data_IF_749895263237
#
_entry.id   IF_749895263237
#
_cell.length_a   1.000
_cell.length_b   1.000
_cell.length_c   1.000
_cell.angle_alpha   90.00
_cell.angle_beta   90.00
_cell.angle_gamma   90.00
#
_symmetry.space_group_name_H-M   'P 1'
#
loop_
_entity.id
_entity.type
_entity.pdbx_description
1 polymer ?
#
# COMPACT_ATOMS: atom_id res chain seq x y z
N UNK A 1 -30.09 14.06 -12.62
CA UNK A 1 -29.06 13.87 -11.12
C UNK A 1 -28.28 13.29 -12.10
N UNK A 2 -26.61 14.35 -11.62
CA UNK A 2 -25.68 14.53 -11.64
C UNK A 2 -24.66 12.81 -10.28
N UNK A 3 -24.18 12.02 -11.31
CA UNK A 3 -24.23 10.68 -10.41
C UNK A 3 -22.36 11.15 -9.81
N UNK A 4 -21.77 12.16 -10.03
CA UNK A 4 -20.72 12.88 -9.56
C UNK A 4 -20.49 13.49 -8.68
N UNK A 5 -21.07 13.79 -7.72
CA UNK A 5 -20.89 14.28 -6.51
C UNK A 5 -19.84 13.75 -5.52
N UNK A 6 -18.77 13.41 -5.93
CA UNK A 6 -17.97 13.09 -4.94
C UNK A 6 -17.75 14.15 -3.41
N UNK A 7 -17.75 13.68 -2.76
CA UNK A 7 -17.30 14.78 -1.32
C UNK A 7 -16.18 14.83 -1.39
N UNK A 8 -15.60 16.13 -2.13
CA UNK A 8 -13.83 16.19 -2.06
C UNK A 8 -13.73 16.84 -0.72
N UNK A 9 -13.08 16.46 0.30
CA UNK A 9 -12.78 16.68 1.27
C UNK A 9 -10.89 17.30 0.92
N UNK A 10 -10.93 18.58 1.00
CA UNK A 10 -9.73 19.38 0.81
C UNK A 10 -9.31 19.96 1.87
N UNK A 11 -8.19 19.67 2.69
CA UNK A 11 -7.99 20.10 4.08
C UNK A 11 -8.37 19.85 4.99
N UNK A 12 -9.31 18.75 5.07
CA UNK A 12 -10.16 18.90 6.10
C UNK A 12 -9.20 17.15 6.70
N UNK A 13 -9.03 17.16 7.70
CA UNK A 13 -8.38 16.55 9.18
C UNK A 13 -9.56 14.85 9.25
N UNK A 14 -8.55 13.80 8.91
CA UNK A 14 -9.63 12.77 9.30
C UNK A 14 -9.36 12.25 10.77
N UNK A 15 -10.74 11.71 11.21
CA UNK A 15 -11.31 11.63 12.29
C UNK A 15 -10.75 10.20 12.71
N UNK A 16 -11.27 10.13 13.82
CA UNK A 16 -10.69 8.39 14.49
C UNK A 16 -11.96 7.75 14.38
N UNK A 17 -12.26 6.77 14.64
CA UNK A 17 -13.12 5.97 14.91
C UNK A 17 -14.12 6.47 13.88
N UNK A 18 -14.00 6.36 12.70
CA UNK A 18 -15.24 7.43 11.39
C UNK A 18 -15.19 6.63 10.19
N UNK A 19 -16.35 6.13 9.88
CA UNK A 19 -16.43 5.44 8.74
C UNK A 19 -16.43 6.72 7.43
N UNK A 20 -15.64 6.67 6.44
CA UNK A 20 -16.10 6.96 5.39
C UNK A 20 -16.26 6.19 4.07
N UNK A 21 -16.82 6.00 3.32
CA UNK A 21 -17.52 5.81 2.09
C UNK A 21 -17.26 6.51 0.68
N UNK A 22 -16.59 6.34 -0.34
CA UNK A 22 -16.77 7.11 -1.43
C UNK A 22 -16.22 8.35 -1.70
N UNK A 23 -15.36 8.84 -0.57
CA UNK A 23 -14.64 10.04 0.14
C UNK A 23 -13.09 10.39 -0.86
N UNK A 24 -13.19 11.58 -1.35
CA UNK A 24 -11.84 12.46 -1.63
C UNK A 24 -11.21 13.07 -1.02
N UNK A 25 -10.20 12.10 -0.13
CA UNK A 25 -9.53 13.28 0.43
C UNK A 25 -8.50 14.13 -0.60
N UNK A 26 -8.44 15.45 -1.02
CA UNK A 26 -7.03 15.70 -1.64
C UNK A 26 -6.12 17.02 -1.05
N UNK A 27 -4.62 16.54 -1.26
CA UNK A 27 -3.75 17.68 -0.71
C UNK A 27 -3.94 17.97 1.10
N UNK A 28 -3.85 16.75 1.53
CA UNK A 28 -3.76 16.80 3.17
C UNK A 28 -2.20 16.73 3.33
N UNK A 29 -1.99 17.72 4.22
CA UNK A 29 -0.71 17.72 5.18
C UNK A 29 -0.95 16.96 6.46
N UNK A 30 -1.00 15.97 6.44
CA UNK A 30 -1.02 14.52 7.42
C UNK A 30 -0.04 14.40 8.28
N UNK A 31 1.28 14.64 7.92
CA UNK A 31 2.69 14.30 8.01
C UNK A 31 2.21 13.96 10.49
N UNK A 32 2.90 12.90 10.14
CA UNK A 32 3.11 12.36 11.75
C UNK A 32 1.21 12.45 12.55
N UNK A 33 0.44 12.61 11.53
CA UNK A 33 -1.02 12.30 12.05
C UNK A 33 -1.30 10.85 12.76
N UNK A 34 -2.07 11.04 13.78
CA UNK A 34 -2.89 9.56 14.05
C UNK A 34 -4.22 9.38 13.63
N UNK A 35 -4.54 8.75 12.76
CA UNK A 35 -5.58 7.81 12.45
C UNK A 35 -5.62 6.25 13.44
N UNK A 36 -7.19 6.45 13.92
CA UNK A 36 -7.06 4.74 14.84
C UNK A 36 -8.26 4.37 14.59
N UNK A 37 -8.61 3.01 14.21
CA UNK A 37 -9.83 2.38 14.16
C UNK A 37 -10.84 3.17 12.91
N UNK A 38 -10.41 3.62 12.12
CA UNK A 38 -11.49 4.44 11.17
C UNK A 38 -11.06 3.05 9.84
N UNK A 39 -12.56 3.77 9.32
CA UNK A 39 -12.84 2.05 7.87
C UNK A 39 -12.97 3.23 6.76
N UNK A 40 -12.63 3.10 5.73
CA UNK A 40 -12.33 3.64 4.46
C UNK A 40 -12.70 2.37 3.41
N UNK A 41 -14.27 2.89 2.43
CA UNK A 41 -14.32 2.47 1.70
C UNK A 41 -14.68 2.71 0.52
N UNK A 42 -14.19 1.96 -0.77
CA UNK A 42 -13.88 3.15 -2.25
C UNK A 42 -13.52 4.63 -2.07
N UNK A 43 -12.91 4.62 -0.59
CA UNK A 43 -12.23 6.16 -0.73
C UNK A 43 -10.66 6.30 -1.56
N UNK A 44 -10.66 7.73 -1.90
CA UNK A 44 -9.64 8.18 -2.85
C UNK A 44 -8.56 9.14 -1.87
N UNK A 45 -7.11 8.56 -2.18
CA UNK A 45 -6.53 9.75 -1.13
C UNK A 45 -5.51 10.49 -2.53
N UNK A 46 -5.65 11.51 -2.63
CA UNK A 46 -4.87 12.16 -3.69
C UNK A 46 -3.90 12.99 -2.97
N UNK A 47 -2.18 13.28 -3.74
CA UNK A 47 -1.95 14.53 -3.29
C UNK A 47 -1.73 14.29 -1.59
N UNK A 48 -1.82 13.53 -0.86
CA UNK A 48 -1.87 13.35 0.40
C UNK A 48 -0.20 13.09 1.36
N UNK A 49 0.17 13.62 1.99
CA UNK A 49 1.51 13.35 2.78
C UNK A 49 1.19 12.79 4.26
N UNK A 50 1.38 11.80 4.57
CA UNK A 50 0.88 11.12 5.33
C UNK A 50 2.37 10.76 6.42
N UNK A 51 3.68 11.53 5.59
CA UNK A 51 5.04 11.15 6.16
C UNK A 51 5.04 10.94 7.95
N UNK A 52 5.59 9.57 8.53
CA UNK A 52 5.77 9.40 9.73
C UNK A 52 4.29 9.50 10.15
N UNK A 53 2.91 9.39 9.19
CA UNK A 53 1.52 9.17 10.12
C UNK A 53 1.68 8.05 10.87
N UNK A 54 0.39 7.62 11.58
CA UNK A 54 0.35 6.57 12.38
C UNK A 54 -1.28 6.17 11.63
N UNK A 55 -1.61 5.24 11.38
CA UNK A 55 -2.97 4.49 11.24
C UNK A 55 -3.33 3.52 11.10
N UNK A 56 -3.54 2.99 12.85
CA UNK A 56 -3.46 1.75 13.49
C UNK A 56 -4.91 1.08 13.70
N UNK A 57 -5.20 0.07 13.49
CA UNK A 57 -6.48 -0.52 13.41
C UNK A 57 -7.70 -0.05 12.70
N UNK A 58 -6.93 0.34 11.31
CA UNK A 58 -7.71 0.91 10.26
C UNK A 58 -8.09 -0.02 9.43
N UNK A 59 -8.91 -0.26 8.35
CA UNK A 59 -9.40 -0.75 7.09
C UNK A 59 -9.69 0.79 6.43
N UNK A 60 -8.88 -0.24 4.58
CA UNK A 60 -8.95 0.58 3.56
C UNK A 60 -9.18 -0.73 2.78
N UNK A 61 -10.78 -0.64 2.33
CA UNK A 61 -11.57 -1.16 1.18
C UNK A 61 -11.44 -0.97 -0.33
N UNK A 62 -10.53 -1.23 -0.94
CA UNK A 62 -11.29 -1.00 -2.62
C UNK A 62 -10.67 0.47 -2.71
N UNK A 63 -9.61 1.27 -1.58
CA UNK A 63 -9.30 2.20 -1.74
C UNK A 63 -8.13 2.69 -2.88
N UNK A 64 -7.85 3.99 -3.43
CA UNK A 64 -6.86 4.20 -3.79
C UNK A 64 -5.79 5.55 -3.23
N UNK A 65 -4.57 4.61 -2.90
CA UNK A 65 -3.61 5.84 -3.01
C UNK A 65 -3.17 6.66 -3.46
N UNK A 66 -2.79 7.83 -4.70
CA UNK A 66 -2.16 8.59 -6.15
C UNK A 66 -1.66 9.55 -5.43
N UNK A 67 -0.20 9.49 -5.80
CA UNK A 67 0.79 10.84 -5.88
C UNK A 67 0.72 11.50 -4.82
N UNK A 68 0.82 10.30 -3.53
CA UNK A 68 0.59 10.64 -2.26
C UNK A 68 2.08 9.66 -1.45
N UNK A 69 2.44 10.65 0.19
CA UNK A 69 3.58 9.84 0.91
C UNK A 69 3.39 9.48 1.73
N UNK A 70 3.61 7.97 1.91
CA UNK A 70 3.12 7.47 3.34
C UNK A 70 4.85 6.74 3.94
N UNK A 71 5.82 7.42 3.29
CA UNK A 71 6.95 7.25 4.00
C UNK A 71 6.79 7.06 5.38
N UNK A 72 7.68 5.74 6.19
CA UNK A 72 7.50 5.52 7.26
C UNK A 72 6.14 5.40 8.04
N UNK A 73 5.13 5.32 7.27
CA UNK A 73 3.91 5.01 8.00
C UNK A 73 3.83 3.91 8.81
N UNK A 74 3.12 3.91 10.05
CA UNK A 74 3.13 3.18 10.83
C UNK A 74 1.72 2.55 10.66
N UNK A 75 1.41 1.66 10.39
CA UNK A 75 0.07 0.77 9.85
C UNK A 75 -0.43 -1.02 10.81
N UNK A 76 0.16 -0.55 11.62
CA UNK A 76 -0.20 -1.91 12.68
C UNK A 76 -1.86 -2.18 12.52
N UNK A 77 -2.04 -3.35 12.35
CA UNK A 77 -3.22 -4.25 12.64
C UNK A 77 -4.53 -3.54 11.85
N UNK A 78 -3.61 -2.84 10.68
CA UNK A 78 -4.48 -1.95 9.46
C UNK A 78 -4.55 -3.15 8.29
N UNK A 79 -5.82 -3.17 7.80
CA UNK A 79 -5.90 -3.71 6.47
C UNK A 79 -6.23 -2.80 4.98
N UNK A 80 -5.53 -3.28 4.00
CA UNK A 80 -5.51 -2.38 2.71
C UNK A 80 -5.88 -3.77 1.57
N UNK A 81 -7.12 -3.99 2.00
CA UNK A 81 -8.06 -5.00 1.18
C UNK A 81 -8.23 -4.01 -0.26
N UNK A 82 -8.10 -4.75 -1.81
CA UNK A 82 -8.12 -4.28 -3.04
C UNK A 82 -7.19 -3.08 -3.15
N UNK A 83 -6.81 -2.25 -2.24
CA UNK A 83 -6.62 -1.41 -2.72
C UNK A 83 -5.09 -1.21 -3.52
N UNK A 84 -5.07 0.16 -3.92
CA UNK A 84 -3.72 0.30 -4.82
C UNK A 84 -3.08 1.76 -4.50
N UNK A 85 -1.95 1.67 -4.89
CA UNK A 85 -1.15 2.62 -5.45
C UNK A 85 -0.57 3.02 -6.16
N UNK A 86 -0.65 4.69 -6.83
CA UNK A 86 -0.34 4.59 -7.56
C UNK A 86 0.47 5.84 -7.30
N UNK A 87 1.70 5.99 -8.33
CA UNK A 87 3.19 7.03 -8.17
C UNK A 87 3.20 7.56 -6.79
N UNK A 88 3.03 6.88 -5.84
CA UNK A 88 3.00 6.63 -4.30
C UNK A 88 4.63 7.16 -3.60
N UNK A 89 5.10 7.18 -2.77
CA UNK A 89 5.79 7.22 -2.00
C UNK A 89 5.57 6.16 -0.92
N UNK A 90 6.35 5.03 -0.52
CA UNK A 90 5.86 4.43 0.53
C UNK A 90 7.15 3.71 1.05
N UNK A 91 8.23 4.34 1.12
CA UNK A 91 9.71 3.79 1.74
C UNK A 91 9.20 3.54 3.23
N UNK A 92 10.03 2.42 3.25
CA UNK A 92 10.70 2.01 5.13
C UNK A 92 8.96 1.74 5.54
N UNK A 93 8.32 1.37 5.00
CA UNK A 93 6.98 0.82 5.44
C UNK A 93 7.47 -1.02 6.22
N UNK A 94 6.95 -0.74 7.52
CA UNK A 94 6.74 -2.48 7.57
C UNK A 94 5.31 -2.89 7.47
N UNK A 95 5.53 -3.69 6.62
CA UNK A 95 4.17 -4.15 6.07
C UNK A 95 3.61 -5.63 6.61
N UNK A 96 4.71 -6.32 7.18
CA UNK A 96 4.38 -7.06 8.36
C UNK A 96 3.44 -6.88 9.32
N UNK A 97 3.43 -5.71 9.91
CA UNK A 97 2.53 -5.22 11.03
C UNK A 97 0.55 -5.25 10.88
N UNK A 98 0.46 -5.03 9.59
CA UNK A 98 -0.74 -5.53 9.13
C UNK A 98 -1.40 -6.56 9.39
N UNK A 99 -2.81 -6.67 9.63
CA UNK A 99 -3.70 -7.71 9.37
C UNK A 99 -3.92 -8.30 7.92
N UNK A 100 -3.06 -9.78 7.78
CA UNK A 100 -3.04 -9.82 6.51
C UNK A 100 -4.55 -11.26 6.81
N UNK A 101 -5.22 -11.43 7.33
CA UNK A 101 -6.25 -12.34 7.88
C UNK A 101 -7.09 -11.88 6.75
N UNK A 102 -8.04 -12.93 5.83
CA UNK A 102 -8.74 -12.83 4.94
C UNK A 102 -8.43 -12.23 3.90
N UNK A 103 -7.50 -12.46 3.59
CA UNK A 103 -6.87 -12.04 1.91
C UNK A 103 -6.89 -13.51 1.43
N UNK A 104 -8.57 -13.79 0.42
CA UNK A 104 -8.50 -14.53 0.36
C UNK A 104 -8.13 -14.80 -1.32
N UNK A 105 -8.22 -14.84 -2.38
CA UNK A 105 -7.62 -14.62 -3.53
C UNK A 105 -7.47 -13.13 -4.66
N UNK A 106 -6.31 -13.13 -5.26
CA UNK A 106 -6.37 -11.80 -6.04
C UNK A 106 -5.04 -11.37 -5.08
N UNK A 107 -4.76 -9.82 -5.86
CA UNK A 107 -3.22 -9.75 -5.20
C UNK A 107 -4.13 -8.50 -3.79
N UNK A 108 -3.75 -9.26 -2.97
CA UNK A 108 -3.76 -8.31 -1.84
C UNK A 108 -3.70 -6.85 -1.81
N UNK A 109 -2.46 -6.13 -2.19
CA UNK A 109 -2.50 -4.64 -2.52
C UNK A 109 -1.55 -4.67 -3.77
N UNK A 110 -1.55 -3.72 -4.13
CA UNK A 110 -0.82 -3.73 -5.71
C UNK A 110 -0.14 -2.24 -5.52
N UNK A 111 1.03 -1.64 -6.13
CA UNK A 111 1.95 -0.49 -6.20
C UNK A 111 1.92 -0.91 -7.72
N UNK A 112 1.46 0.74 -8.45
CA UNK A 112 2.31 0.84 -9.66
C UNK A 112 2.63 2.36 -9.63
N UNK A 113 4.03 2.16 -10.78
CA UNK A 113 5.01 3.57 -10.22
C UNK A 113 5.46 3.85 -9.31
N UNK A 114 5.45 3.13 -8.12
CA UNK A 114 6.62 3.58 -6.78
C UNK A 114 7.07 3.08 -6.10
N UNK A 115 7.79 3.94 -5.30
CA UNK A 115 9.06 3.46 -4.78
C UNK A 115 8.94 2.83 -3.39
N UNK A 116 8.94 1.61 -2.96
CA UNK A 116 8.56 1.05 -1.70
C UNK A 116 10.07 0.89 -1.19
N UNK A 117 11.05 1.54 -1.17
CA UNK A 117 12.77 0.78 -1.25
C UNK A 117 12.06 0.91 0.48
N UNK A 118 13.39 0.86 0.92
CA UNK A 118 13.61 -0.21 2.84
C UNK A 118 12.45 -0.85 3.37
N UNK A 119 11.22 -0.69 2.41
CA UNK A 119 10.38 -1.82 2.78
C UNK A 119 10.87 -3.24 3.50
N UNK A 120 9.64 -3.73 4.31
CA UNK A 120 9.77 -5.12 4.85
C UNK A 120 8.57 -6.15 4.96
N UNK A 121 8.52 -6.77 4.15
CA UNK A 121 7.23 -8.19 3.93
C UNK A 121 7.76 -9.37 4.32
N UNK A 122 8.61 -9.76 4.93
CA UNK A 122 9.37 -11.02 4.93
C UNK A 122 8.20 -11.60 5.97
N UNK A 123 8.30 -13.21 5.74
CA UNK A 123 7.83 -14.15 6.29
C UNK A 123 6.00 -14.04 5.88
N UNK A 124 5.21 -13.00 4.86
CA UNK A 124 4.48 -13.09 4.46
C UNK A 124 3.32 -13.80 3.40
N UNK A 125 2.39 -13.80 3.22
CA UNK A 125 2.04 -15.07 1.95
C UNK A 125 1.14 -13.86 1.37
N UNK A 126 1.84 -13.35 -0.17
CA UNK A 126 1.13 -12.11 -0.19
C UNK A 126 1.01 -12.85 -2.12
N UNK A 127 0.14 -14.12 -2.49
CA UNK A 127 0.41 -14.12 -3.69
C UNK A 127 -0.44 -12.96 -4.42
N UNK A 128 0.30 -13.48 -5.68
CA UNK A 128 -0.66 -12.24 -6.85
C UNK A 128 -0.50 -10.80 -6.41
N UNK A 129 0.93 -10.71 -5.56
CA UNK A 129 1.53 -9.42 -4.99
C UNK A 129 1.60 -8.58 -6.64
N UNK A 130 1.50 -7.21 -6.31
CA UNK A 130 1.68 -6.42 -8.24
C UNK A 130 2.27 -5.78 -8.12
N UNK A 131 4.37 -5.55 -8.40
CA UNK A 131 5.00 -4.21 -8.41
C UNK A 131 5.26 -4.01 -9.46
N UNK A 132 4.76 -2.89 -10.02
CA UNK A 132 4.76 -2.24 -11.66
C UNK A 132 5.47 -1.18 -11.61
N UNK A 133 6.44 -1.08 -12.59
CA UNK A 133 7.50 -0.02 -12.62
C UNK A 133 7.72 0.91 -11.39
N UNK A 134 7.82 0.18 -10.46
CA UNK A 134 8.59 0.30 -9.05
C UNK A 134 9.95 0.12 -8.76
N UNK A 135 9.99 1.31 -7.90
CA UNK A 135 11.40 0.94 -7.08
C UNK A 135 11.38 0.87 -5.96
N UNK A 136 12.16 -0.88 -6.18
CA UNK A 136 12.26 -1.68 -4.43
C UNK A 136 13.59 -1.92 -4.10
N UNK A 137 14.18 -1.09 -3.85
CA UNK A 137 15.63 -0.68 -3.59
C UNK A 137 15.29 -1.81 -1.94
N UNK A 138 16.55 -2.30 -1.82
CA UNK A 138 16.65 -3.10 -0.19
C UNK A 138 15.27 -3.15 0.61
N UNK A 139 14.63 -4.42 -0.20
CA UNK A 139 13.21 -4.23 0.29
C UNK A 139 13.59 -5.59 1.04
N UNK A 140 12.84 -6.12 2.05
CA UNK A 140 13.16 -8.01 2.68
C UNK A 140 12.02 -8.46 2.61
N UNK A 141 11.56 -9.28 1.32
CA UNK A 141 10.74 -10.72 1.22
C UNK A 141 11.08 -11.66 1.40
N UNK A 142 12.12 -12.00 2.32
CA UNK A 142 12.74 -13.14 2.10
C UNK A 142 11.48 -14.16 3.54
N UNK A 143 11.37 -15.32 3.37
CA UNK A 143 10.05 -15.75 3.28
C UNK A 143 9.16 -15.80 2.88
N UNK A 144 8.80 -15.37 1.95
CA UNK A 144 7.30 -15.02 0.89
C UNK A 144 6.85 -15.97 0.47
N UNK A 145 5.59 -16.36 0.29
CA UNK A 145 4.99 -16.61 -0.46
C UNK A 145 4.26 -15.70 -1.40
N UNK A 146 5.37 -15.43 -2.69
CA UNK A 146 4.94 -14.66 -3.61
C UNK A 146 4.17 -15.73 -5.01
N UNK A 147 3.77 -16.66 -5.04
CA UNK A 147 3.33 -17.57 -6.14
C UNK A 147 2.56 -16.47 -7.01
N UNK A 148 2.66 -16.37 -8.31
CA UNK A 148 1.90 -15.79 -9.32
C UNK A 148 1.70 -14.52 -9.01
N UNK A 149 3.20 -13.94 -8.47
CA UNK A 149 3.16 -12.08 -8.68
C UNK A 149 3.59 -11.58 -9.80
N UNK A 150 3.09 -10.26 -9.63
CA UNK A 150 3.80 -9.87 -10.94
C UNK A 150 4.74 -8.30 -10.81
N UNK A 151 6.03 -8.78 -11.39
CA UNK A 151 7.06 -7.48 -11.14
C UNK A 151 7.49 -6.92 -12.35
N UNK A 152 6.54 -7.07 -13.27
CA UNK A 152 7.08 -5.83 -13.88
C UNK A 152 7.68 -4.98 -14.27
N UNK A 153 9.08 -4.82 -14.88
CA UNK A 153 9.70 -3.33 -14.87
C UNK A 153 10.30 -2.67 -13.66
N UNK A 154 10.03 -3.47 -12.33
CA UNK A 154 10.44 -3.22 -11.30
C UNK A 154 12.15 -3.45 -11.57
N UNK A 155 12.60 -2.18 -10.08
CA UNK A 155 14.12 -2.58 -9.87
C UNK A 155 14.11 -2.47 -8.34
N UNK A 156 15.06 -4.02 -8.11
CA UNK A 156 15.43 -4.55 -6.65
C UNK A 156 16.08 -4.51 -6.57
N UNK A 157 17.43 -3.59 -6.74
CA UNK A 157 18.44 -3.17 -6.05
C UNK A 157 18.74 -3.57 -4.72
N UNK A 158 19.63 -4.68 -4.35
CA UNK A 158 20.28 -5.15 -3.27
C UNK A 158 18.88 -5.61 -2.23
N UNK A 159 17.18 -5.93 -2.97
CA UNK A 159 16.55 -6.64 -2.06
C UNK A 159 16.80 -8.26 -2.11
N UNK A 160 15.97 -8.53 -1.03
CA UNK A 160 16.24 -10.03 -0.63
C UNK A 160 15.00 -11.01 -0.67
N UNK A 161 15.60 -11.98 -1.48
CA UNK A 161 14.07 -12.86 -1.63
C UNK A 161 14.45 -14.37 -1.61
N UNK A 162 15.76 -14.28 -0.26
CA UNK A 162 15.40 -15.79 0.59
C UNK A 162 14.80 -16.96 0.61
N UNK A 163 14.88 -17.77 0.72
CA UNK A 163 13.71 -18.63 0.95
C UNK A 163 12.16 -18.29 0.35
N UNK A 164 12.16 -17.58 -0.61
CA UNK A 164 10.86 -17.25 -1.11
C UNK A 164 10.34 -18.26 -2.10
N UNK A 165 9.10 -18.48 -1.84
CA UNK A 165 7.96 -19.22 -3.06
C UNK A 165 8.04 -18.35 -4.56
N UNK A 166 8.29 -18.56 -5.58
CA UNK A 166 8.16 -17.29 -6.69
C UNK A 166 7.38 -18.23 -7.69
N UNK A 167 7.06 -19.29 -7.56
CA UNK A 167 6.18 -19.95 -8.60
C UNK A 167 5.06 -19.30 -9.53
N UNK A 168 5.52 -19.36 -10.90
CA UNK A 168 4.73 -18.29 -11.65
C UNK A 168 4.70 -16.98 -11.50
N UNK A 169 5.86 -16.52 -11.04
CA UNK A 169 6.04 -15.29 -10.72
C UNK A 169 6.61 -14.64 -12.60
N UNK A 170 6.00 -13.47 -12.50
CA UNK A 170 6.18 -12.23 -13.80
C UNK A 170 7.35 -11.40 -13.73
N UNK A 171 8.89 -11.51 -13.77
CA UNK A 171 9.57 -10.60 -13.70
C UNK A 171 10.41 -9.73 -15.17
N UNK A 172 9.02 -9.73 -15.93
CA UNK A 172 9.23 -9.24 -17.32
C UNK A 172 9.66 -7.60 -16.90
N UNK A 173 10.73 -7.56 -17.91
CA UNK A 173 11.91 -6.31 -17.61
C UNK A 173 12.19 -5.99 -16.13
N UNK A 174 12.35 -6.44 -15.14
CA UNK A 174 12.44 -6.21 -13.60
C UNK A 174 14.22 -6.25 -14.14
N UNK A 175 14.78 -5.99 -13.04
CA UNK A 175 16.31 -5.43 -12.97
C UNK A 175 17.15 -5.80 -11.30
N UNK A 176 18.08 -6.29 -11.11
CA UNK A 176 18.55 -6.41 -10.14
C UNK A 176 17.98 -7.25 -9.08
N UNK A 177 17.06 -8.71 -9.91
CA UNK A 177 16.86 -9.53 -8.77
C UNK A 177 17.53 -10.64 -8.47
#
# INVERSE_FOLDING_TARGET
>A
MDPLRQNNRVGMNIENNTDYTSEVFSGLDAKKCTVQRSAFEDCRFVDCDFLFGRMTECRFNDCEFRSSNLSSVNCDKSKFIGSTFRHCKATGVNWTTLDWSGYRLGSPISFESCDISFSVFSSLVLRGLCLRDCKAHDVDFSECDLEGSEFCRTDFQDSRFSACRLDKCNFRGATNY
#
